data_IF_729977400678
#
_entry.id   IF_729977400678
#
_cell.length_a   1.000
_cell.length_b   1.000
_cell.length_c   1.000
_cell.angle_alpha   90.00
_cell.angle_beta   90.00
_cell.angle_gamma   90.00
#
_symmetry.space_group_name_H-M   'P 1'
#
loop_
_entity.id
_entity.type
_entity.pdbx_description
1 polymer ?
#
# COMPACT_ATOMS: atom_id res chain seq x y z
N UNK A 1 -19.00 20.64 -5.14
CA UNK A 1 -17.99 20.84 -6.06
C UNK A 1 -16.88 19.25 -5.32
N UNK A 2 -17.00 18.48 -6.11
CA UNK A 2 -16.27 17.78 -5.19
C UNK A 2 -14.97 17.82 -5.26
N UNK A 3 -14.24 17.69 -4.38
CA UNK A 3 -12.46 17.94 -5.06
C UNK A 3 -11.93 16.41 -5.71
N UNK A 4 -10.94 16.48 -5.78
CA UNK A 4 -9.94 15.43 -6.84
C UNK A 4 -9.78 14.42 -5.83
N UNK A 5 -9.56 14.70 -4.48
CA UNK A 5 -9.10 13.98 -2.88
C UNK A 5 -10.75 13.29 -2.77
N UNK A 6 -11.66 14.16 -3.03
CA UNK A 6 -13.06 13.37 -2.31
C UNK A 6 -13.82 12.06 -3.62
N UNK A 7 -13.23 12.43 -4.46
CA UNK A 7 -13.38 11.53 -5.50
C UNK A 7 -12.51 10.21 -6.07
N UNK A 8 -11.31 10.73 -5.63
CA UNK A 8 -10.21 9.42 -5.55
C UNK A 8 -10.51 8.15 -4.51
N UNK A 9 -11.32 8.71 -3.32
CA UNK A 9 -11.70 7.48 -2.11
C UNK A 9 -13.45 7.34 -2.21
N UNK A 10 -13.58 6.33 -1.91
CA UNK A 10 -14.85 5.79 -1.18
C UNK A 10 -14.49 6.08 0.35
N UNK A 11 -15.47 6.97 0.75
CA UNK A 11 -15.33 7.15 2.26
C UNK A 11 -16.24 6.57 3.10
N UNK A 12 -15.93 6.04 4.69
CA UNK A 12 -16.46 5.12 4.97
C UNK A 12 -16.23 5.93 7.06
N UNK A 13 -17.65 6.33 7.69
CA UNK A 13 -17.40 6.37 9.16
C UNK A 13 -17.88 4.86 9.55
N UNK A 14 -17.07 4.85 10.98
CA UNK A 14 -17.22 3.86 11.94
C UNK A 14 -18.74 4.21 12.54
N UNK A 15 -19.86 3.45 11.84
CA UNK A 15 -21.04 3.36 12.39
C UNK A 15 -21.05 2.49 13.71
N UNK A 16 -20.63 1.66 14.02
CA UNK A 16 -20.46 0.51 15.19
C UNK A 16 -19.55 -0.33 15.25
N UNK A 17 -19.08 0.22 16.71
CA UNK A 17 -18.17 -0.96 17.03
C UNK A 17 -18.63 -2.25 17.41
N UNK A 18 -18.03 -3.60 17.12
CA UNK A 18 -18.24 -5.27 17.08
C UNK A 18 -18.03 -5.84 18.44
N UNK A 19 -16.44 -4.86 18.75
CA UNK A 19 -16.05 -6.17 19.71
C UNK A 19 -15.01 -6.33 18.81
N UNK A 20 -14.21 -6.75 20.16
CA UNK A 20 -12.79 -7.82 19.33
C UNK A 20 -12.23 -7.08 18.48
N UNK A 21 -11.67 -5.39 18.37
CA UNK A 21 -11.16 -5.39 17.16
C UNK A 21 -11.99 -5.05 16.04
N UNK A 22 -12.94 -5.30 15.65
CA UNK A 22 -14.16 -5.60 14.63
C UNK A 22 -15.12 -4.26 14.66
N UNK A 23 -15.13 -2.69 13.30
CA UNK A 23 -15.83 -2.54 13.25
C UNK A 23 -16.69 -2.53 12.23
N UNK A 24 -17.62 -2.10 12.40
CA UNK A 24 -18.55 -1.78 10.93
C UNK A 24 -18.32 -0.27 10.46
N UNK A 25 -18.45 -0.47 9.29
CA UNK A 25 -18.48 0.65 8.55
C UNK A 25 -19.68 1.43 7.29
N UNK A 26 -20.00 2.55 7.74
CA UNK A 26 -20.74 2.57 6.52
C UNK A 26 -20.74 4.24 5.61
N UNK A 27 -20.81 3.41 4.33
CA UNK A 27 -20.52 4.85 3.14
C UNK A 27 -20.83 5.83 3.35
N UNK A 28 -20.25 7.07 3.46
CA UNK A 28 -20.56 8.46 3.32
C UNK A 28 -20.36 9.17 2.03
N UNK A 29 -20.90 10.40 1.83
CA UNK A 29 -20.78 11.62 0.98
C UNK A 29 -19.60 12.85 1.10
N UNK A 30 -19.94 12.81 2.60
CA UNK A 30 -18.98 13.98 3.19
C UNK A 30 -17.71 14.10 2.74
N UNK A 31 -17.00 15.18 2.73
CA UNK A 31 -15.86 15.61 2.70
C UNK A 31 -14.65 15.01 3.10
N UNK A 32 -13.64 14.52 2.64
CA UNK A 32 -13.02 13.98 3.91
C UNK A 32 -12.04 15.82 4.44
N UNK A 33 -12.30 16.33 3.75
CA UNK A 33 -11.38 17.28 4.43
C UNK A 33 -12.00 18.31 4.93
N UNK A 34 -13.40 18.70 4.79
CA UNK A 34 -14.30 19.15 5.41
C UNK A 34 -14.53 18.71 6.83
N UNK A 35 -14.38 16.97 7.31
CA UNK A 35 -14.54 16.27 8.39
C UNK A 35 -13.90 16.98 9.17
N UNK A 36 -14.95 16.93 10.57
CA UNK A 36 -14.20 16.95 11.83
C UNK A 36 -13.97 15.66 12.04
N UNK A 37 -14.41 14.43 11.75
CA UNK A 37 -14.36 13.08 12.42
C UNK A 37 -13.44 12.48 11.41
N UNK A 38 -12.70 11.44 11.95
CA UNK A 38 -11.81 10.67 11.41
C UNK A 38 -12.47 9.82 10.36
N UNK A 39 -12.24 9.54 8.93
CA UNK A 39 -13.07 8.78 8.05
C UNK A 39 -11.97 7.17 7.84
N UNK A 40 -12.47 6.32 7.11
CA UNK A 40 -11.69 5.97 6.29
C UNK A 40 -11.91 5.79 5.00
N UNK A 41 -10.83 6.19 4.05
CA UNK A 41 -10.89 6.49 2.41
C UNK A 41 -10.19 5.25 1.99
N UNK A 42 -11.10 4.50 1.12
CA UNK A 42 -10.42 3.67 0.44
C UNK A 42 -10.05 3.96 -1.30
N UNK A 43 -8.99 3.69 -1.94
CA UNK A 43 -9.25 4.42 -3.35
C UNK A 43 -9.46 4.02 -4.36
N UNK A 44 -10.12 4.72 -4.83
CA UNK A 44 -11.24 4.30 -5.95
C UNK A 44 -10.54 3.44 -7.22
N UNK A 45 -9.59 2.16 -7.00
CA UNK A 45 -8.85 1.79 -8.44
C UNK A 45 -9.31 0.64 -8.69
N UNK A 46 -10.86 0.81 -9.33
CA UNK A 46 -11.74 0.24 -10.56
C UNK A 46 -10.99 0.14 -11.79
N UNK A 47 -10.59 1.30 -11.47
CA UNK A 47 -9.90 1.62 -13.43
C UNK A 47 -8.44 2.47 -12.80
N UNK A 48 -7.51 1.67 -12.90
CA UNK A 48 -5.97 1.85 -12.43
C UNK A 48 -4.97 2.91 -13.60
N UNK A 49 -5.97 2.82 -14.68
CA UNK A 49 -5.56 4.10 -15.60
C UNK A 49 -6.11 5.24 -15.64
N UNK A 50 -7.47 4.90 -15.50
CA UNK A 50 -8.15 6.37 -16.15
C UNK A 50 -8.89 6.59 -15.07
N UNK A 51 -8.97 5.71 -13.98
CA UNK A 51 -9.98 6.28 -12.47
C UNK A 51 -9.36 7.84 -11.76
N UNK A 52 -10.70 7.91 -10.78
CA UNK A 52 -10.40 9.22 -10.20
C UNK A 52 -9.31 8.96 -8.73
N UNK A 53 -8.79 8.10 -8.68
CA UNK A 53 -7.43 7.74 -7.69
C UNK A 53 -6.33 7.86 -8.88
N UNK A 54 -6.24 7.09 -9.91
CA UNK A 54 -5.10 7.28 -11.04
C UNK A 54 -5.06 9.12 -11.46
N UNK A 55 -5.87 9.99 -11.69
CA UNK A 55 -6.33 11.50 -11.76
C UNK A 55 -5.36 12.53 -10.60
N UNK A 56 -5.71 11.87 -9.20
CA UNK A 56 -5.55 12.26 -8.17
C UNK A 56 -3.73 11.81 -8.07
N UNK A 57 -3.38 10.79 -8.32
CA UNK A 57 -2.05 10.65 -8.51
C UNK A 57 -1.15 11.39 -8.94
N UNK A 58 -1.52 11.51 -10.61
CA UNK A 58 -1.12 12.44 -11.43
C UNK A 58 -0.90 13.41 -10.99
N UNK A 59 -2.43 14.21 -10.95
CA UNK A 59 -2.47 15.65 -9.54
C UNK A 59 -1.07 16.05 -8.78
N UNK A 60 -0.96 14.66 -7.45
CA UNK A 60 -0.11 15.28 -6.54
C UNK A 60 1.53 15.24 -7.19
N UNK A 61 1.65 14.10 -7.96
CA UNK A 61 3.00 14.22 -9.38
C UNK A 61 3.54 15.71 -9.38
N UNK A 62 2.55 15.85 -10.28
CA UNK A 62 2.86 17.40 -10.97
C UNK A 62 2.83 18.28 -9.57
N UNK A 63 2.00 18.26 -8.70
CA UNK A 63 2.22 19.48 -7.65
C UNK A 63 3.80 19.36 -7.19
N UNK A 64 4.15 17.73 -6.49
CA UNK A 64 5.61 18.18 -6.32
C UNK A 64 6.67 18.25 -6.98
N UNK A 65 6.26 17.95 -8.22
CA UNK A 65 7.48 18.18 -9.34
C UNK A 65 7.55 20.06 -9.44
N UNK A 66 6.11 20.80 -9.27
CA UNK A 66 6.72 21.98 -9.20
C UNK A 66 6.85 22.51 -7.90
N UNK A 67 7.02 21.93 -6.60
CA UNK A 67 6.70 22.38 -5.55
C UNK A 67 8.34 22.24 -5.54
N UNK A 68 9.39 20.96 -6.06
CA UNK A 68 10.51 20.63 -5.90
C UNK A 68 11.23 21.86 -6.67
N UNK A 69 11.07 22.18 -8.10
CA UNK A 69 11.71 23.48 -8.81
C UNK A 69 11.19 24.37 -8.30
N UNK A 70 10.55 24.92 -7.72
CA UNK A 70 10.36 26.18 -6.95
C UNK A 70 11.38 26.65 -5.76
N UNK A 71 11.66 24.76 -4.95
CA UNK A 71 12.28 25.24 -4.33
C UNK A 71 14.03 24.85 -3.88
N UNK A 72 14.11 24.26 -5.41
CA UNK A 72 15.74 23.82 -5.42
C UNK A 72 16.15 24.38 -7.13
N UNK A 73 16.85 24.99 -7.00
CA UNK A 73 18.03 25.59 -7.67
C UNK A 73 18.94 24.16 -8.66
N UNK A 74 17.58 23.31 -9.73
CA UNK A 74 18.34 22.41 -10.40
C UNK A 74 19.40 23.07 -11.63
N UNK A 75 20.27 22.04 -11.59
CA UNK A 75 20.67 22.54 -13.23
C UNK A 75 20.05 22.28 -14.45
N UNK A 76 18.88 21.21 -14.32
CA UNK A 76 17.96 20.93 -15.65
C UNK A 76 16.84 20.90 -14.38
N UNK A 77 15.47 21.50 -14.98
CA UNK A 77 14.32 20.86 -14.08
C UNK A 77 13.87 19.72 -14.19
N UNK A 78 14.01 19.15 -12.89
CA UNK A 78 12.88 17.65 -12.42
C UNK A 78 11.36 17.98 -13.40
N UNK A 79 11.54 16.66 -14.02
CA UNK A 79 10.11 16.76 -14.85
C UNK A 79 9.50 15.30 -14.56
N UNK A 80 7.78 15.33 -14.83
CA UNK A 80 7.05 14.40 -14.05
C UNK A 80 7.90 12.87 -14.50
N UNK A 81 7.87 12.97 -15.63
CA UNK A 81 8.31 11.92 -16.64
C UNK A 81 9.56 11.07 -15.88
N UNK A 82 10.10 12.09 -15.30
CA UNK A 82 12.14 11.59 -14.40
C UNK A 82 11.43 11.06 -12.79
N UNK A 83 10.28 11.49 -12.61
CA UNK A 83 9.86 11.17 -11.20
C UNK A 83 8.85 9.54 -11.06
N UNK A 84 7.66 9.54 -11.86
CA UNK A 84 7.05 8.87 -11.81
C UNK A 84 8.08 7.25 -12.88
N UNK A 85 9.10 7.50 -13.44
CA UNK A 85 10.21 6.72 -13.80
C UNK A 85 11.04 6.14 -12.64
N UNK A 86 11.07 6.62 -11.20
CA UNK A 86 11.93 6.37 -10.39
C UNK A 86 10.40 5.75 -9.45
N UNK A 87 9.37 6.33 -9.35
CA UNK A 87 8.44 5.86 -8.59
C UNK A 87 8.07 4.28 -9.23
N UNK A 88 8.00 4.25 -10.30
CA UNK A 88 7.61 2.95 -11.34
C UNK A 88 9.02 1.86 -10.60
N UNK A 89 10.00 2.44 -10.84
CA UNK A 89 11.56 1.44 -10.63
C UNK A 89 11.54 0.56 -9.25
N UNK A 90 11.23 1.98 -8.16
CA UNK A 90 10.86 1.47 -6.91
C UNK A 90 9.54 0.35 -6.42
N UNK A 91 8.69 0.38 -7.21
CA UNK A 91 7.34 -0.21 -6.93
C UNK A 91 7.63 -1.46 -7.95
N UNK A 92 8.46 -1.53 -9.09
CA UNK A 92 9.06 -2.98 -9.35
C UNK A 92 10.11 -3.69 -8.77
N UNK A 93 11.04 -2.99 -7.84
CA UNK A 93 11.71 -3.37 -7.04
C UNK A 93 11.36 -4.32 -5.65
N UNK A 94 10.23 -3.55 -5.49
CA UNK A 94 9.48 -4.11 -4.36
C UNK A 94 8.10 -5.25 -4.68
N UNK A 95 8.21 -5.55 -5.65
CA UNK A 95 7.50 -6.48 -6.82
C UNK A 95 7.82 -7.03 -6.49
N UNK A 96 9.10 -7.58 -7.23
CA UNK A 96 10.36 -8.48 -7.33
C UNK A 96 10.89 -8.93 -5.62
N UNK A 97 10.71 -8.19 -5.14
CA UNK A 97 10.74 -8.87 -3.57
C UNK A 97 9.72 -9.25 -3.29
N UNK A 98 8.43 -9.29 -3.60
CA UNK A 98 7.42 -10.19 -2.95
C UNK A 98 6.42 -9.23 -2.04
N UNK A 99 7.00 -7.42 -1.87
CA UNK A 99 6.69 -7.00 -0.91
C UNK A 99 5.43 -6.38 -1.56
N UNK A 100 4.00 -6.32 -0.48
CA UNK A 100 3.11 -5.48 -1.10
C UNK A 100 3.15 -4.12 -0.71
N UNK A 101 2.77 -3.12 -1.72
CA UNK A 101 3.28 -2.06 -1.89
C UNK A 101 1.37 -1.33 -1.09
N UNK A 102 1.54 -0.64 0.69
CA UNK A 102 0.26 -0.13 0.81
C UNK A 102 0.16 1.11 0.01
N UNK A 103 -0.94 1.74 -0.11
CA UNK A 103 -1.45 2.79 -1.30
C UNK A 103 -0.77 3.98 -0.25
N UNK A 104 -1.12 3.94 1.16
CA UNK A 104 -0.09 4.98 1.96
C UNK A 104 1.35 5.09 1.15
N UNK A 105 2.17 4.05 1.11
CA UNK A 105 3.04 3.97 0.97
C UNK A 105 3.79 4.75 -0.61
N UNK A 106 2.60 4.30 -1.49
CA UNK A 106 2.62 5.00 -2.44
C UNK A 106 2.75 6.87 -2.79
N UNK A 107 1.60 6.75 -1.89
CA UNK A 107 0.98 8.61 -2.17
C UNK A 107 2.49 9.45 -1.28
N UNK A 108 2.79 8.17 0.14
CA UNK A 108 4.00 9.05 0.57
C UNK A 108 5.61 9.13 0.07
N UNK A 109 5.82 8.03 -0.98
CA UNK A 109 6.45 8.11 -1.85
C UNK A 109 6.83 9.44 -2.84
N UNK A 110 5.45 10.08 -3.12
CA UNK A 110 5.48 10.83 -4.03
C UNK A 110 5.39 12.12 -3.15
N UNK A 111 4.76 12.37 -2.14
CA UNK A 111 4.86 13.21 -1.09
C UNK A 111 6.35 13.58 -0.68
N UNK A 112 7.14 12.44 -0.42
CA UNK A 112 8.06 12.56 0.35
C UNK A 112 9.24 12.71 -0.80
N UNK A 113 8.93 12.41 -2.14
CA UNK A 113 10.08 12.29 -2.62
C UNK A 113 11.37 13.44 -2.63
N UNK A 114 12.68 13.53 -2.89
CA UNK A 114 13.61 14.41 -3.25
C UNK A 114 15.05 13.97 -3.73
N UNK A 115 14.93 14.63 -5.13
CA UNK A 115 15.84 13.88 -6.02
C UNK A 115 17.39 13.60 -5.19
N UNK A 116 17.96 12.25 -5.87
CA UNK A 116 19.17 12.27 -5.02
C UNK A 116 20.26 13.53 -5.00
N UNK A 117 21.01 14.00 -3.95
CA UNK A 117 21.98 14.62 -3.54
C UNK A 117 21.24 16.49 -3.33
N UNK A 118 20.32 15.97 -3.50
CA UNK A 118 19.54 17.44 -2.72
C UNK A 118 19.40 17.11 -1.40
N UNK A 119 18.58 18.20 -0.82
CA UNK A 119 17.98 18.02 0.86
C UNK A 119 17.36 19.89 0.36
N UNK A 120 15.63 19.35 0.86
CA UNK A 120 15.05 20.77 1.09
C UNK A 120 15.62 21.30 2.92
N UNK A 121 15.69 22.36 2.73
CA UNK A 121 15.45 22.58 4.11
C UNK A 121 14.74 22.40 4.97
N UNK A 122 15.04 22.28 6.42
CA UNK A 122 14.18 21.71 7.20
C UNK A 122 13.11 22.76 7.56
N UNK A 123 13.67 23.84 7.22
CA UNK A 123 12.87 24.98 7.76
C UNK A 123 11.79 25.61 7.14
N UNK A 124 11.58 24.92 5.74
CA UNK A 124 10.08 25.41 4.96
C UNK A 124 8.96 24.35 5.07
N UNK A 125 9.52 23.17 5.26
CA UNK A 125 8.34 21.78 5.58
C UNK A 125 8.13 22.36 7.39
N UNK A 126 7.68 22.86 7.79
CA UNK A 126 7.27 22.01 9.08
C UNK A 126 6.41 20.85 9.53
N UNK A 127 6.97 19.80 9.13
CA UNK A 127 6.53 18.42 9.79
C UNK A 127 6.87 18.41 11.36
N UNK A 128 6.09 19.31 12.40
CA UNK A 128 5.86 19.44 13.40
C UNK A 128 4.61 18.13 13.38
N UNK A 129 4.62 16.87 12.65
CA UNK A 129 4.15 15.53 13.47
C UNK A 129 4.93 14.73 13.44
N UNK A 130 5.74 14.65 14.56
CA UNK A 130 6.24 13.28 14.90
C UNK A 130 5.42 12.12 14.94
N UNK A 131 6.20 11.35 14.58
CA UNK A 131 5.44 9.86 14.86
C UNK A 131 4.72 9.36 15.99
N UNK A 132 5.45 10.00 17.08
CA UNK A 132 4.75 9.98 18.65
C UNK A 132 3.36 10.38 18.99
N UNK A 133 2.78 11.07 17.89
CA UNK A 133 1.34 11.92 18.06
C UNK A 133 0.31 10.30 18.07
N UNK A 134 0.53 9.04 17.07
CA UNK A 134 -0.35 8.77 17.10
C UNK A 134 -0.09 7.38 17.55
N UNK A 135 1.38 6.90 17.90
CA UNK A 135 0.73 5.86 19.10
C UNK A 135 -0.01 5.94 20.34
N UNK A 136 -0.76 7.03 20.78
CA UNK A 136 -1.44 7.47 22.20
C UNK A 136 -2.88 7.20 21.84
N UNK A 137 -3.39 7.00 20.26
CA UNK A 137 -4.67 7.31 20.28
C UNK A 137 -5.25 5.47 19.36
N UNK A 138 -4.11 4.53 19.49
CA UNK A 138 -4.37 3.29 19.23
C UNK A 138 -4.80 2.44 20.50
N UNK A 139 -6.20 2.20 20.91
CA UNK A 139 -6.35 1.39 22.19
C UNK A 139 -5.76 0.58 22.64
N UNK A 140 -5.01 0.58 23.58
CA UNK A 140 -4.06 -0.61 24.27
C UNK A 140 -5.37 -1.54 24.25
N UNK A 141 -5.20 -2.40 23.52
CA UNK A 141 -5.38 -3.83 23.10
C UNK A 141 -4.99 -4.87 24.21
N UNK A 142 -5.68 -4.76 25.18
CA UNK A 142 -5.73 -5.62 26.00
C UNK A 142 -5.48 -6.99 25.81
N UNK A 143 -4.38 -7.73 26.10
CA UNK A 143 -4.38 -9.53 25.55
C UNK A 143 -5.31 -10.08 26.31
N UNK A 144 -6.58 -10.25 25.38
CA UNK A 144 -7.39 -10.88 25.50
C UNK A 144 -7.16 -12.54 25.07
N UNK A 145 -7.25 -13.35 25.77
CA UNK A 145 -6.54 -15.06 25.22
C UNK A 145 -7.65 -15.17 24.14
N UNK A 146 -7.49 -15.22 23.02
CA UNK A 146 -7.94 -15.42 21.89
C UNK A 146 -8.17 -17.31 22.16
N UNK A 147 -9.29 -17.85 22.55
CA UNK A 147 -9.70 -19.03 22.52
C UNK A 147 -9.13 -19.28 20.84
N UNK A 148 -8.38 -20.78 20.81
CA UNK A 148 -7.96 -21.34 19.82
C UNK A 148 -8.46 -22.09 18.96
N UNK A 149 -9.75 -21.43 18.11
CA UNK A 149 -10.20 -21.99 16.99
C UNK A 149 -9.73 -22.90 16.27
N UNK A 150 -10.66 -23.87 15.74
CA UNK A 150 -10.16 -25.34 14.69
C UNK A 150 -9.93 -24.73 13.64
N UNK A 151 -9.66 -23.19 13.10
CA UNK A 151 -9.05 -23.15 11.78
C UNK A 151 -8.00 -22.36 12.26
N UNK A 152 -7.38 -22.39 13.19
CA UNK A 152 -5.91 -22.17 13.47
C UNK A 152 -5.10 -23.14 13.56
N UNK A 153 -5.44 -24.30 13.10
CA UNK A 153 -4.57 -25.75 12.68
C UNK A 153 -4.71 -25.11 11.19
N UNK A 154 -3.25 -24.87 10.98
CA UNK A 154 -2.79 -25.01 9.66
C UNK A 154 -2.96 -26.60 9.77
N UNK A 155 -3.83 -26.99 7.76
CA UNK A 155 -3.90 -28.03 8.01
C UNK A 155 -2.09 -28.89 7.89
N UNK A 156 -1.46 -29.74 8.58
CA UNK A 156 -0.20 -29.91 8.85
C UNK A 156 -0.70 -31.03 7.92
N UNK A 157 -0.20 -30.54 6.20
CA UNK A 157 0.30 -31.42 5.29
C UNK A 157 1.24 -32.83 5.51
N UNK A 158 0.28 -33.33 5.92
CA UNK A 158 1.11 -34.54 6.31
C UNK A 158 2.01 -35.10 5.22
N UNK A 159 2.97 -35.13 5.35
CA UNK A 159 4.67 -35.14 4.34
C UNK A 159 4.16 -36.73 3.94
N UNK A 160 3.93 -36.65 2.92
CA UNK A 160 3.85 -37.82 2.09
C UNK A 160 5.49 -38.28 1.86
N UNK A 161 5.70 -39.07 2.90
CA UNK A 161 7.18 -39.55 2.39
C UNK A 161 7.47 -40.13 0.58
N UNK A 162 8.04 -39.03 0.35
CA UNK A 162 8.88 -38.74 -1.01
C UNK A 162 9.77 -40.44 -1.03
N UNK A 163 9.29 -41.07 -1.38
CA UNK A 163 9.58 -42.50 -1.64
C UNK A 163 11.14 -42.55 -2.83
N UNK A 164 12.44 -42.32 -2.30
CA UNK A 164 13.70 -42.23 -3.33
C UNK A 164 13.60 -43.13 -4.39
N UNK A 165 13.35 -42.39 -5.89
CA UNK A 165 13.02 -42.87 -7.23
C UNK A 165 14.06 -43.91 -6.88
N UNK A 166 13.88 -45.31 -7.00
CA UNK A 166 14.77 -46.76 -7.47
C UNK A 166 14.82 -46.58 -8.97
N UNK A 167 16.11 -46.59 -9.56
CA UNK A 167 15.87 -46.63 -10.91
C UNK A 167 15.97 -48.21 -11.72
N UNK A 168 16.10 -49.40 -10.98
CA UNK A 168 16.61 -50.26 -10.88
C UNK A 168 15.42 -51.34 -11.03
N UNK A 169 13.59 -51.06 -10.78
CA UNK A 169 12.52 -51.28 -10.66
C UNK A 169 11.81 -51.31 -11.76
N UNK A 170 11.99 -50.53 -13.10
CA UNK A 170 11.47 -50.59 -14.01
C UNK A 170 11.85 -51.94 -15.25
N UNK A 171 11.86 -53.28 -15.09
CA UNK A 171 11.73 -54.30 -15.43
C UNK A 171 11.66 -53.98 -17.09
N UNK A 172 11.98 -54.18 -18.17
CA UNK A 172 11.77 -53.53 -19.55
C UNK A 172 10.32 -54.78 -19.92
N UNK A 173 9.82 -54.12 -20.47
CA UNK A 173 8.79 -54.80 -20.99
C UNK A 173 8.93 -55.57 -22.32
N UNK A 174 8.34 -57.31 -22.04
CA UNK A 174 8.82 -57.77 -22.89
C UNK A 174 7.83 -58.15 -24.37
N UNK A 175 7.69 -56.84 -25.07
CA UNK A 175 6.59 -56.51 -25.96
C UNK A 175 7.00 -56.04 -27.34
N UNK A 176 8.56 -55.68 -27.39
CA UNK A 176 9.34 -54.95 -28.32
C UNK A 176 10.33 -56.05 -28.83
N UNK A 177 9.54 -57.20 -29.11
CA UNK A 177 10.29 -58.19 -30.13
C UNK A 177 9.49 -58.76 -31.31
N UNK A 178 9.11 -58.14 -31.88
CA UNK A 178 8.94 -58.60 -33.69
C UNK A 178 8.51 -57.90 -34.28
#
# INVERSE_FOLDING_TARGET
NSSIIDNAFFKFRIEKDLGKGHIRLARIEDSIIDSDEPLFGLPDILDEEKGPYADFIDHITKLRVKMLNDLIEFEQRLTVDELEDEIREDQNNAFMEGKAIHIFDEIMGILEYVPHGYELDDEEISSNQTDEDYEDDIPDIEEEDIEEDDTMKWEDEETEEVTPYNPEEEGIPEDVKK
#
